data_IF_845709615371
#
_entry.id   IF_845709615371
#
_cell.length_a   1.000
_cell.length_b   1.000
_cell.length_c   1.000
_cell.angle_alpha   90.00
_cell.angle_beta   90.00
_cell.angle_gamma   90.00
#
_symmetry.space_group_name_H-M   'P 1'
#
loop_
_entity.id
_entity.type
_entity.pdbx_description
1 polymer ?
#
# COMPACT_ATOMS: atom_id res chain seq x y z
N UNK A 1 77.43 -63.90 -13.08
CA UNK A 1 76.83 -64.69 -12.44
C UNK A 1 76.27 -63.11 -11.15
N UNK A 2 76.62 -62.69 -10.32
CA UNK A 2 76.56 -61.55 -9.32
C UNK A 2 75.98 -60.69 -10.18
N UNK A 3 76.18 -59.86 -11.23
CA UNK A 3 75.75 -58.81 -11.88
C UNK A 3 74.14 -58.83 -12.33
N UNK A 4 74.25 -60.13 -12.75
CA UNK A 4 72.56 -60.81 -12.92
C UNK A 4 71.49 -60.60 -11.80
N UNK A 5 71.87 -61.08 -10.93
CA UNK A 5 71.49 -61.15 -9.51
C UNK A 5 70.97 -59.38 -8.73
N UNK A 6 71.82 -59.21 -8.90
CA UNK A 6 72.13 -57.47 -8.78
C UNK A 6 71.09 -56.91 -9.64
N UNK A 7 71.06 -56.91 -10.75
CA UNK A 7 69.96 -56.46 -11.70
C UNK A 7 68.86 -57.09 -11.33
N UNK A 8 68.06 -57.82 -11.27
CA UNK A 8 67.27 -58.70 -10.79
C UNK A 8 66.48 -58.66 -9.50
N UNK A 9 67.28 -58.26 -8.94
CA UNK A 9 67.12 -57.45 -6.95
C UNK A 9 66.94 -55.89 -7.33
N UNK A 10 67.56 -55.42 -7.81
CA UNK A 10 67.12 -53.68 -8.67
C UNK A 10 65.83 -53.52 -9.23
N UNK A 11 65.31 -54.75 -9.74
CA UNK A 11 64.15 -54.79 -10.73
C UNK A 11 62.95 -54.93 -9.91
N UNK A 12 62.97 -55.94 -9.12
CA UNK A 12 62.06 -56.70 -8.35
C UNK A 12 61.77 -55.35 -6.99
N UNK A 13 63.25 -54.40 -6.36
CA UNK A 13 62.39 -53.67 -5.83
C UNK A 13 61.91 -52.10 -6.10
N UNK A 14 61.82 -52.30 -7.72
CA UNK A 14 61.14 -51.25 -8.72
C UNK A 14 59.50 -51.97 -8.74
N UNK A 15 59.84 -52.72 -9.25
CA UNK A 15 57.97 -53.27 -9.37
C UNK A 15 57.39 -53.38 -7.98
N UNK A 16 58.30 -53.89 -6.83
CA UNK A 16 57.39 -53.40 -5.08
C UNK A 16 57.44 -52.33 -5.23
N UNK A 17 57.63 -51.40 -5.68
CA UNK A 17 57.41 -49.31 -5.39
C UNK A 17 56.50 -49.25 -6.28
N UNK A 18 56.44 -49.57 -7.54
CA UNK A 18 55.53 -49.05 -8.43
C UNK A 18 53.72 -49.97 -8.36
N UNK A 19 54.22 -51.34 -7.77
CA UNK A 19 52.97 -51.92 -7.05
C UNK A 19 52.47 -50.96 -5.85
N UNK A 20 53.36 -50.60 -5.11
CA UNK A 20 52.45 -49.74 -3.76
C UNK A 20 52.06 -48.51 -4.18
N UNK A 21 53.18 -47.59 -5.58
CA UNK A 21 52.10 -46.36 -5.82
C UNK A 21 50.72 -46.91 -6.43
N UNK A 22 50.58 -47.84 -7.04
CA UNK A 22 49.95 -48.14 -7.88
C UNK A 22 48.64 -48.76 -6.93
N UNK A 23 48.58 -49.31 -5.79
CA UNK A 23 47.65 -49.80 -4.91
C UNK A 23 47.17 -47.77 -4.06
N UNK A 24 47.78 -47.57 -3.70
CA UNK A 24 47.84 -46.34 -3.03
C UNK A 24 46.59 -45.08 -3.93
N UNK A 25 46.85 -45.33 -5.48
CA UNK A 25 46.45 -44.80 -6.61
C UNK A 25 44.92 -45.23 -7.07
N UNK A 26 45.23 -46.71 -6.52
CA UNK A 26 43.92 -46.94 -6.47
C UNK A 26 42.82 -47.05 -6.02
N UNK A 27 43.30 -47.24 -4.29
CA UNK A 27 42.89 -46.69 -2.95
C UNK A 27 42.47 -45.26 -2.40
N UNK A 28 42.81 -44.38 -3.87
CA UNK A 28 42.89 -42.99 -3.83
C UNK A 28 41.54 -42.86 -5.03
N UNK A 29 41.52 -43.15 -5.78
CA UNK A 29 40.58 -43.10 -6.72
C UNK A 29 39.27 -43.92 -6.49
N UNK A 30 39.09 -45.06 -5.79
CA UNK A 30 38.02 -45.63 -4.82
C UNK A 30 36.99 -44.64 -4.00
N UNK A 31 38.21 -44.10 -3.35
CA UNK A 31 37.79 -43.17 -2.44
C UNK A 31 37.09 -41.37 -3.41
N UNK A 32 38.15 -41.52 -4.18
CA UNK A 32 37.53 -40.29 -5.29
C UNK A 32 35.93 -40.47 -6.18
N UNK A 33 35.65 -41.62 -6.17
CA UNK A 33 34.65 -42.43 -6.42
C UNK A 33 33.73 -42.41 -5.47
N UNK A 34 33.55 -43.13 -4.32
CA UNK A 34 32.92 -42.42 -3.25
C UNK A 34 32.46 -41.30 -2.83
N UNK A 35 33.64 -40.33 -2.68
CA UNK A 35 33.10 -38.87 -2.71
C UNK A 35 32.13 -38.24 -3.97
N UNK A 36 32.21 -38.29 -5.32
CA UNK A 36 31.69 -38.11 -6.69
C UNK A 36 30.15 -38.14 -6.19
N UNK A 37 30.10 -39.72 -5.85
CA UNK A 37 28.82 -40.75 -5.98
C UNK A 37 27.89 -39.89 -4.65
N UNK A 38 28.63 -39.77 -3.90
CA UNK A 38 27.50 -39.25 -2.47
C UNK A 38 27.59 -37.71 -3.04
N UNK A 39 28.20 -37.14 -3.74
CA UNK A 39 27.69 -35.11 -4.49
C UNK A 39 26.76 -35.78 -4.92
N UNK A 40 26.82 -36.71 -6.27
CA UNK A 40 25.88 -37.07 -6.82
C UNK A 40 24.06 -37.17 -6.23
N UNK A 41 24.32 -38.11 -5.48
CA UNK A 41 22.92 -38.00 -4.46
C UNK A 41 22.36 -36.79 -4.08
N UNK A 42 23.32 -36.13 -3.62
CA UNK A 42 23.23 -34.35 -2.98
C UNK A 42 22.49 -33.63 -4.03
N UNK A 43 23.26 -33.83 -4.81
CA UNK A 43 22.41 -32.95 -6.36
C UNK A 43 21.05 -33.23 -7.06
N UNK A 44 21.32 -34.59 -6.42
CA UNK A 44 19.66 -35.23 -7.24
C UNK A 44 18.93 -34.33 -6.01
N UNK A 45 19.28 -34.62 -4.71
CA UNK A 45 17.81 -33.98 -3.74
C UNK A 45 17.71 -32.24 -3.53
N UNK A 46 18.88 -31.81 -4.54
CA UNK A 46 18.80 -30.40 -4.27
C UNK A 46 17.74 -29.93 -5.60
N UNK A 47 18.25 -31.12 -6.71
CA UNK A 47 17.58 -30.52 -7.88
C UNK A 47 15.38 -31.25 -7.78
N UNK A 48 15.66 -32.17 -7.04
CA UNK A 48 13.98 -32.15 -6.60
C UNK A 48 13.33 -31.48 -5.70
N UNK A 49 14.24 -30.31 -4.59
CA UNK A 49 14.12 -29.32 -4.10
C UNK A 49 13.97 -28.45 -4.75
N UNK A 50 14.63 -27.94 -5.69
CA UNK A 50 14.13 -26.81 -6.44
C UNK A 50 13.18 -26.99 -7.71
N UNK A 51 12.45 -27.99 -7.85
CA UNK A 51 11.63 -28.59 -9.04
C UNK A 51 9.92 -28.66 -7.66
N UNK A 52 10.01 -28.80 -6.63
CA UNK A 52 9.52 -28.60 -5.47
C UNK A 52 9.15 -27.18 -5.12
N UNK A 53 10.06 -26.52 -5.24
CA UNK A 53 10.28 -24.69 -5.15
C UNK A 53 9.26 -24.38 -6.66
N UNK A 54 10.10 -24.84 -7.24
CA UNK A 54 9.27 -23.93 -8.48
C UNK A 54 7.82 -24.19 -8.63
N UNK A 55 7.31 -25.34 -8.96
CA UNK A 55 5.94 -25.87 -8.71
C UNK A 55 5.05 -24.91 -7.29
N UNK A 56 5.54 -24.92 -6.33
CA UNK A 56 4.71 -23.97 -5.18
C UNK A 56 5.11 -22.87 -6.11
N UNK A 57 5.91 -22.07 -6.49
CA UNK A 57 5.89 -20.51 -7.39
C UNK A 57 4.84 -20.44 -8.50
N UNK A 58 4.58 -21.50 -9.51
CA UNK A 58 3.66 -21.65 -10.16
C UNK A 58 2.49 -21.46 -9.89
N UNK A 59 2.28 -22.03 -8.58
CA UNK A 59 0.68 -22.50 -7.48
C UNK A 59 0.79 -21.46 -7.16
N UNK A 60 1.46 -19.81 -6.34
CA UNK A 60 1.14 -18.78 -5.50
C UNK A 60 1.37 -17.64 -6.77
N UNK A 61 1.90 -17.59 -8.26
CA UNK A 61 1.42 -17.02 -9.25
C UNK A 61 0.12 -17.06 -9.36
N UNK A 62 -0.33 -18.55 -10.37
CA UNK A 62 -2.05 -18.55 -10.29
C UNK A 62 -2.96 -18.21 -8.93
N UNK A 63 -2.82 -18.28 -7.72
CA UNK A 63 -3.32 -17.43 -6.40
C UNK A 63 -3.33 -15.94 -6.63
N UNK A 64 -2.03 -15.49 -7.16
CA UNK A 64 -2.05 -14.33 -7.32
C UNK A 64 -3.50 -13.66 -8.46
N UNK A 65 -2.91 -13.96 -9.38
CA UNK A 65 -3.69 -13.61 -10.26
C UNK A 65 -5.17 -13.93 -9.70
N UNK A 66 -5.32 -14.97 -9.65
CA UNK A 66 -6.70 -14.74 -9.06
C UNK A 66 -7.04 -14.21 -7.88
N UNK A 67 -6.37 -13.77 -7.28
CA UNK A 67 -7.00 -12.76 -5.99
C UNK A 67 -7.13 -11.47 -7.01
N UNK A 68 -6.46 -10.83 -7.82
CA UNK A 68 -6.07 -9.22 -8.71
C UNK A 68 -7.10 -9.44 -9.22
N UNK A 69 -7.73 -10.86 -10.14
CA UNK A 69 -8.82 -10.53 -11.00
C UNK A 69 -10.09 -10.05 -10.29
N UNK A 70 -10.39 -11.03 -9.25
CA UNK A 70 -11.70 -11.53 -7.61
C UNK A 70 -11.43 -9.77 -7.18
N UNK A 71 -9.97 -8.72 -7.00
CA UNK A 71 -10.13 -7.51 -6.44
C UNK A 71 -10.40 -6.48 -7.75
N UNK A 72 -10.28 -6.47 -8.95
CA UNK A 72 -10.45 -5.69 -10.12
C UNK A 72 -12.56 -5.95 -10.25
N UNK A 73 -12.81 -7.27 -9.80
CA UNK A 73 -14.08 -7.70 -10.57
C UNK A 73 -15.07 -6.66 -8.89
N UNK A 74 -14.30 -7.06 -8.09
CA UNK A 74 -14.88 -6.50 -6.63
C UNK A 74 -15.14 -4.89 -6.68
N UNK A 75 -13.82 -3.91 -7.60
CA UNK A 75 -13.51 -2.63 -7.87
C UNK A 75 -14.67 -2.72 -8.92
N UNK A 76 -14.98 -2.90 -10.28
CA UNK A 76 -15.72 -2.89 -10.95
C UNK A 76 -17.19 -3.16 -10.27
N UNK A 77 -17.53 -3.93 -9.42
CA UNK A 77 -18.52 -4.44 -9.07
C UNK A 77 -18.96 -2.67 -7.95
N UNK A 78 -17.97 -2.46 -6.68
CA UNK A 78 -18.15 -1.30 -6.33
C UNK A 78 -18.41 0.08 -6.83
N UNK A 79 -18.04 0.28 -8.05
CA UNK A 79 -17.78 1.48 -9.08
C UNK A 79 -19.26 1.05 -9.88
N UNK A 80 -20.31 0.07 -10.58
CA UNK A 80 -21.80 -0.12 -10.79
C UNK A 80 -22.03 0.62 -9.39
N UNK A 81 -22.22 -0.08 -8.45
CA UNK A 81 -22.97 0.46 -7.01
C UNK A 81 -22.60 2.06 -7.10
N UNK A 82 -21.59 2.03 -6.78
CA UNK A 82 -21.66 3.85 -7.12
C UNK A 82 -21.94 5.02 -7.65
N UNK A 83 -21.66 4.28 -9.21
CA UNK A 83 -22.62 5.08 -10.36
C UNK A 83 -24.67 4.69 -10.00
N UNK A 84 -25.10 3.62 -9.91
CA UNK A 84 -26.22 3.23 -9.63
C UNK A 84 -26.87 4.21 -8.58
N UNK A 85 -26.02 4.37 -7.10
CA UNK A 85 -26.46 5.39 -6.31
C UNK A 85 -26.00 6.20 -6.76
N UNK A 86 -25.55 7.11 -7.59
CA UNK A 86 -25.43 8.55 -7.79
C UNK A 86 -26.36 8.58 -9.20
N UNK A 87 -26.66 7.61 -9.75
CA UNK A 87 -28.00 7.95 -10.83
C UNK A 87 -29.56 7.75 -9.84
N UNK A 88 -29.42 6.89 -9.13
CA UNK A 88 -30.74 6.60 -8.05
C UNK A 88 -30.78 7.89 -7.30
N UNK A 89 -29.72 8.34 -6.90
CA UNK A 89 -30.18 9.80 -6.40
C UNK A 89 -30.59 10.90 -6.87
N UNK A 90 -31.20 11.66 -6.82
CA UNK A 90 -31.44 13.10 -7.56
C UNK A 90 -29.87 13.76 -7.82
N UNK A 91 -29.75 14.33 -8.94
CA UNK A 91 -28.61 15.49 -8.88
C UNK A 91 -28.63 16.47 -7.78
N UNK A 92 -27.22 16.87 -6.85
CA UNK A 92 -27.36 17.43 -5.49
C UNK A 92 -27.87 19.00 -5.79
N UNK A 93 -29.19 19.14 -5.81
CA UNK A 93 -30.00 20.52 -5.59
C UNK A 93 -29.20 20.88 -4.33
N UNK A 94 -27.67 21.75 -4.56
CA UNK A 94 -27.12 22.87 -3.93
C UNK A 94 -28.19 22.69 -2.66
N UNK A 95 -27.57 22.47 -1.32
CA UNK A 95 -28.26 22.81 -0.31
C UNK A 95 -28.13 24.71 -0.10
N UNK A 96 -28.51 25.33 0.93
CA UNK A 96 -28.42 26.63 0.85
C UNK A 96 -27.21 25.84 2.06
N UNK A 97 -25.64 26.15 1.35
CA UNK A 97 -24.60 25.83 1.77
C UNK A 97 -23.76 27.14 1.93
N UNK A 98 -23.28 27.73 3.57
CA UNK A 98 -22.92 28.58 4.11
C UNK A 98 -21.72 29.10 3.04
N UNK A 99 -21.53 30.32 2.47
CA UNK A 99 -20.47 30.48 1.07
C UNK A 99 -19.40 31.06 1.86
N UNK A 100 -19.10 30.71 3.61
CA UNK A 100 -17.81 30.72 3.76
C UNK A 100 -17.18 29.41 4.20
N UNK A 101 -18.29 28.31 4.11
CA UNK A 101 -17.98 26.73 4.36
C UNK A 101 -17.46 26.39 2.52
N UNK A 102 -18.43 26.71 1.66
CA UNK A 102 -18.19 26.65 0.10
C UNK A 102 -16.48 27.34 -0.42
N UNK A 103 -16.13 28.52 0.32
CA UNK A 103 -15.05 29.28 0.30
C UNK A 103 -14.10 28.55 0.78
N UNK A 104 -14.44 27.56 1.85
CA UNK A 104 -13.11 27.11 3.19
C UNK A 104 -12.76 25.61 2.07
N UNK A 105 -13.74 25.20 1.67
CA UNK A 105 -13.89 23.77 0.72
C UNK A 105 -12.88 23.99 -0.72
N UNK A 106 -13.38 25.26 -0.92
CA UNK A 106 -12.40 25.78 -2.34
C UNK A 106 -11.27 26.04 -2.20
N UNK A 107 -10.47 26.47 -1.20
CA UNK A 107 -9.18 26.83 -0.54
C UNK A 107 -8.76 25.29 -0.27
N UNK A 108 -9.21 24.33 0.17
CA UNK A 108 -8.70 23.09 0.77
C UNK A 108 -8.46 22.12 -0.79
N UNK A 109 -9.70 22.28 -1.59
CA UNK A 109 -9.19 21.16 -2.71
C UNK A 109 -8.79 22.05 -3.84
N UNK A 110 -8.06 23.42 -3.88
CA UNK A 110 -7.33 23.74 -4.52
C UNK A 110 -7.72 24.48 -5.70
N UNK A 111 -8.99 24.58 -6.31
CA UNK A 111 -9.66 24.75 -6.94
C UNK A 111 -10.54 26.14 -6.85
N UNK A 112 -10.36 27.31 -7.77
CA UNK A 112 -11.15 28.57 -8.35
C UNK A 112 -12.50 28.24 -7.86
N UNK A 113 -13.20 29.59 -7.49
CA UNK A 113 -14.72 29.23 -7.57
C UNK A 113 -15.37 29.34 -8.94
N UNK A 114 -14.57 29.92 -10.34
CA UNK A 114 -14.52 29.98 -11.22
C UNK A 114 -14.50 28.86 -12.26
N UNK A 115 -13.47 27.50 -11.53
CA UNK A 115 -13.17 26.37 -11.61
C UNK A 115 -14.12 25.93 -11.74
N UNK A 116 -14.65 25.67 -10.09
CA UNK A 116 -15.77 24.70 -9.27
C UNK A 116 -17.35 25.34 -10.61
N UNK A 117 -17.74 26.77 -10.40
CA UNK A 117 -19.11 26.45 -10.96
C UNK A 117 -18.69 26.16 -12.51
N UNK A 118 -17.74 26.59 -12.81
CA UNK A 118 -17.33 25.45 -14.38
C UNK A 118 -17.54 24.06 -14.62
N UNK A 119 -17.32 23.32 -13.38
CA UNK A 119 -16.78 21.76 -13.44
C UNK A 119 -18.50 21.51 -12.91
N UNK A 120 -19.56 22.62 -12.08
CA UNK A 120 -20.78 22.10 -11.77
C UNK A 120 -21.46 22.02 -13.39
N UNK A 121 -21.36 23.37 -14.19
CA UNK A 121 -21.51 23.30 -15.35
C UNK A 121 -21.39 22.44 -16.25
N UNK A 122 -20.57 21.95 -16.11
CA UNK A 122 -20.13 20.29 -17.05
C UNK A 122 -20.52 19.28 -16.66
N UNK A 123 -20.30 19.12 -15.11
CA UNK A 123 -20.79 17.64 -14.49
C UNK A 123 -22.12 17.72 -14.65
N UNK A 124 -23.05 18.61 -14.59
CA UNK A 124 -24.52 18.73 -14.79
C UNK A 124 -25.12 18.06 -15.78
N UNK A 125 -24.55 17.82 -16.96
CA UNK A 125 -25.03 17.66 -18.10
C UNK A 125 -24.74 15.82 -18.06
N UNK A 126 -25.76 15.22 -18.75
CA UNK A 126 -25.91 13.99 -19.46
C UNK A 126 -25.52 13.52 -20.95
N UNK A 127 -25.30 12.71 -21.38
CA UNK A 127 -24.56 12.56 -22.48
C UNK A 127 -26.33 12.66 -24.01
N UNK A 128 -27.20 12.77 -23.41
CA UNK A 128 -28.24 13.11 -24.16
C UNK A 128 -28.30 14.38 -24.05
N UNK A 129 -28.26 15.68 -23.41
CA UNK A 129 -28.00 16.88 -23.05
C UNK A 129 -26.95 17.38 -24.19
N UNK A 130 -25.46 16.78 -24.11
CA UNK A 130 -24.57 17.42 -24.96
C UNK A 130 -25.12 16.27 -26.58
N UNK A 131 -25.61 15.62 -26.79
CA UNK A 131 -25.92 15.33 -28.42
C UNK A 131 -27.18 16.19 -28.91
N UNK A 132 -28.13 16.35 -27.52
CA UNK A 132 -29.22 17.57 -28.45
C UNK A 132 -28.55 18.87 -28.66
N UNK A 133 -27.42 19.98 -27.82
CA UNK A 133 -26.66 20.70 -27.99
C UNK A 133 -26.19 20.32 -29.33
N UNK A 134 -25.09 19.65 -29.41
CA UNK A 134 -24.45 19.60 -30.48
C UNK A 134 -25.36 18.76 -32.02
N UNK A 135 -26.56 19.08 -31.70
CA UNK A 135 -27.32 18.83 -33.07
C UNK A 135 -27.92 17.39 -33.15
N UNK A 136 -27.72 16.78 -32.53
CA UNK A 136 -28.05 15.11 -32.73
C UNK A 136 -29.63 14.72 -32.07
N UNK A 137 -30.29 15.90 -32.07
CA UNK A 137 -31.50 16.09 -30.85
C UNK A 137 -32.42 14.47 -32.28
N UNK A 138 -32.44 13.99 -33.03
CA UNK A 138 -33.10 13.66 -34.16
C UNK A 138 -32.22 11.88 -33.29
N UNK A 139 -31.20 11.91 -33.69
CA UNK A 139 -30.57 10.46 -32.86
C UNK A 139 -31.38 10.17 -31.46
N UNK A 140 -31.67 11.04 -30.81
CA UNK A 140 -32.13 11.24 -29.07
C UNK A 140 -33.34 10.99 -29.32
N UNK A 141 -33.94 11.61 -30.53
CA UNK A 141 -35.59 11.26 -30.49
C UNK A 141 -35.98 9.79 -31.14
N UNK A 142 -34.87 9.19 -32.09
CA UNK A 142 -35.25 8.00 -32.27
C UNK A 142 -34.17 6.55 -31.48
N UNK A 143 -33.18 7.01 -30.80
CA UNK A 143 -32.98 5.41 -29.89
C UNK A 143 -32.31 6.35 -28.74
N UNK A 144 -32.77 6.95 -27.87
CA UNK A 144 -32.38 7.60 -26.44
C UNK A 144 -31.91 6.34 -25.62
N UNK A 145 -32.71 4.98 -25.92
CA UNK A 145 -32.96 3.95 -25.06
C UNK A 145 -31.71 3.05 -25.17
N UNK A 146 -31.23 2.63 -27.02
CA UNK A 146 -30.19 2.26 -27.19
C UNK A 146 -28.65 3.15 -27.53
N UNK A 147 -28.29 4.40 -27.36
CA UNK A 147 -27.88 5.14 -27.04
C UNK A 147 -27.10 5.19 -25.56
N UNK A 148 -28.43 4.63 -24.70
CA UNK A 148 -27.77 4.70 -22.87
C UNK A 148 -26.94 3.43 -22.83
N UNK A 149 -27.67 2.26 -23.43
CA UNK A 149 -26.58 1.13 -23.60
C UNK A 149 -25.41 1.05 -24.16
N UNK A 150 -24.93 1.84 -25.04
CA UNK A 150 -23.67 2.25 -25.07
C UNK A 150 -22.57 3.00 -24.32
N UNK A 151 -23.12 3.35 -22.65
CA UNK A 151 -22.60 4.59 -22.06
C UNK A 151 -21.19 3.94 -21.19
N UNK A 152 -21.32 2.69 -20.87
CA UNK A 152 -20.42 1.70 -20.31
C UNK A 152 -19.54 1.48 -21.39
N UNK A 153 -19.35 1.27 -23.27
CA UNK A 153 -18.57 0.96 -23.90
C UNK A 153 -17.62 1.83 -24.16
N UNK A 154 -16.16 1.33 -24.03
CA UNK A 154 -14.98 1.91 -24.06
C UNK A 154 -15.05 2.93 -25.39
N UNK A 155 -15.66 2.44 -26.58
CA UNK A 155 -15.68 2.97 -27.71
C UNK A 155 -17.36 3.58 -28.23
N UNK A 156 -17.56 4.03 -27.11
CA UNK A 156 -18.98 4.50 -27.36
C UNK A 156 -19.45 5.37 -28.59
N UNK A 157 -18.39 5.88 -29.17
CA UNK A 157 -18.79 6.60 -30.53
C UNK A 157 -18.95 5.36 -31.94
N UNK A 158 -18.27 4.49 -31.61
CA UNK A 158 -18.22 3.35 -32.74
C UNK A 158 -19.52 2.65 -32.19
N UNK A 159 -19.84 2.57 -31.00
CA UNK A 159 -21.34 1.85 -30.30
C UNK A 159 -22.27 2.75 -30.77
N UNK A 160 -22.37 3.73 -30.65
CA UNK A 160 -23.54 4.64 -31.35
C UNK A 160 -23.17 4.71 -33.05
N UNK A 161 -22.39 4.27 -33.60
CA UNK A 161 -22.51 4.56 -35.23
C UNK A 161 -23.44 2.96 -35.53
N UNK A 162 -22.96 2.05 -34.70
CA UNK A 162 -23.34 0.58 -35.05
C UNK A 162 -24.75 1.03 -35.10
N UNK A 163 -25.81 1.41 -33.75
CA UNK A 163 -26.58 1.52 -33.68
C UNK A 163 -27.46 2.19 -35.03
N UNK A 164 -26.80 3.58 -35.25
CA UNK A 164 -27.15 4.30 -36.83
C UNK A 164 -27.38 3.25 -37.87
N UNK A 165 -26.05 2.84 -37.91
CA UNK A 165 -26.04 1.85 -39.05
C UNK A 165 -26.76 0.66 -38.80
N UNK A 166 -27.32 0.13 -38.36
CA UNK A 166 -28.52 -1.02 -37.69
C UNK A 166 -29.55 -0.07 -38.03
N UNK A 167 -30.14 0.80 -38.10
CA UNK A 167 -31.43 1.91 -38.16
C UNK A 167 -32.49 1.15 -39.70
N UNK A 168 -33.24 0.94 -39.14
CA UNK A 168 -34.59 0.64 -40.29
C UNK A 168 -34.60 1.79 -41.42
N UNK A 169 -35.06 1.46 -42.40
CA UNK A 169 -34.75 2.68 -43.87
C UNK A 169 -35.63 3.56 -43.22
N UNK A 170 -37.28 3.93 -43.51
CA UNK A 170 -37.61 4.34 -42.29
C UNK A 170 -37.19 5.45 -42.07
N UNK A 171 -36.63 4.92 -40.74
CA UNK A 171 -36.31 5.52 -39.38
C UNK A 171 -35.18 6.98 -39.88
N UNK A 172 -33.90 5.52 -40.49
CA UNK A 172 -33.35 6.67 -41.71
C UNK A 172 -33.48 7.61 -42.52
N UNK A 173 -34.62 7.55 -42.95
CA UNK A 173 -34.98 8.61 -43.60
C UNK A 173 -34.79 10.43 -42.97
N UNK A 174 -35.37 10.15 -41.53
CA UNK A 174 -35.53 11.35 -40.99
C UNK A 174 -33.95 12.01 -40.96
N UNK A 175 -33.14 11.27 -40.86
CA UNK A 175 -31.66 11.32 -40.97
C UNK A 175 -30.37 12.20 -41.57
N UNK A 176 -30.84 11.84 -42.72
CA UNK A 176 -30.39 12.63 -44.25
C UNK A 176 -29.72 13.67 -44.33
N UNK A 177 -30.85 15.00 -43.83
CA UNK A 177 -30.59 16.38 -43.78
C UNK A 177 -29.68 16.65 -42.33
N UNK A 178 -29.39 16.06 -41.19
CA UNK A 178 -28.51 16.20 -40.13
C UNK A 178 -27.10 15.56 -40.04
N UNK A 179 -27.35 14.57 -40.79
CA UNK A 179 -25.64 13.50 -40.93
C UNK A 179 -24.45 14.45 -40.78
N UNK A 180 -23.86 15.55 -41.47
CA UNK A 180 -22.39 15.77 -40.75
C UNK A 180 -22.64 16.47 -39.75
N UNK A 181 -23.53 17.35 -38.36
CA UNK A 181 -23.42 17.42 -37.39
C UNK A 181 -24.03 16.24 -36.59
N UNK A 182 -24.61 15.03 -37.18
CA UNK A 182 -24.56 13.88 -36.08
C UNK A 182 -23.06 13.04 -36.06
N UNK A 183 -22.69 13.35 -37.18
CA UNK A 183 -21.40 12.42 -37.09
C UNK A 183 -20.26 13.41 -36.61
N UNK A 184 -20.33 15.17 -36.56
CA UNK A 184 -19.95 15.76 -35.81
C UNK A 184 -19.73 15.60 -33.91
N UNK A 185 -21.19 15.59 -33.72
CA UNK A 185 -21.70 15.47 -32.20
C UNK A 185 -20.80 13.49 -31.63
N UNK A 186 -21.26 13.09 -32.90
CA UNK A 186 -20.48 11.46 -32.02
C UNK A 186 -19.06 11.44 -31.93
N UNK A 187 -18.08 12.16 -33.20
CA UNK A 187 -17.03 12.25 -32.62
C UNK A 187 -16.38 13.22 -31.71
N UNK A 188 -17.26 13.88 -31.00
CA UNK A 188 -16.85 14.97 -29.98
C UNK A 188 -17.41 13.88 -28.33
N UNK A 189 -18.49 13.01 -28.70
CA UNK A 189 -18.86 12.11 -27.16
C UNK A 189 -17.28 12.15 -26.36
N UNK A 190 -16.31 11.23 -26.81
CA UNK A 190 -15.34 10.51 -26.24
C UNK A 190 -14.92 12.15 -25.10
N UNK A 191 -14.25 13.03 -25.87
CA UNK A 191 -14.12 14.46 -25.50
C UNK A 191 -14.80 15.04 -24.68
N UNK A 192 -15.94 15.03 -24.57
CA UNK A 192 -16.95 15.54 -23.76
C UNK A 192 -16.90 14.58 -22.08
N UNK A 193 -17.05 13.22 -22.21
CA UNK A 193 -16.73 12.62 -21.49
C UNK A 193 -15.79 12.68 -20.30
N UNK A 194 -14.71 12.69 -21.13
CA UNK A 194 -13.42 12.75 -20.69
C UNK A 194 -13.44 14.30 -19.43
N UNK A 195 -13.77 15.20 -19.95
CA UNK A 195 -14.12 16.48 -19.33
C UNK A 195 -15.27 16.34 -18.34
N UNK A 196 -16.33 15.70 -18.49
CA UNK A 196 -17.36 15.56 -17.80
C UNK A 196 -16.84 14.46 -16.56
N UNK A 197 -16.10 13.57 -16.89
CA UNK A 197 -14.91 12.84 -15.90
C UNK A 197 -14.09 13.68 -14.40
N UNK A 198 -13.53 14.76 -15.65
CA UNK A 198 -12.62 15.80 -15.08
C UNK A 198 -13.56 16.25 -14.04
N UNK A 199 -14.53 17.40 -14.50
CA UNK A 199 -15.28 17.96 -14.06
C UNK A 199 -15.87 17.24 -12.96
N UNK A 200 -16.66 16.36 -13.29
CA UNK A 200 -17.14 15.36 -12.08
C UNK A 200 -15.95 14.82 -10.65
N UNK A 201 -14.76 15.07 -11.30
CA UNK A 201 -13.49 14.54 -10.33
C UNK A 201 -13.42 15.95 -9.16
N UNK A 202 -13.06 16.72 -10.54
CA UNK A 202 -13.24 18.11 -9.45
C UNK A 202 -14.22 18.34 -8.48
N UNK A 203 -15.83 18.34 -8.59
CA UNK A 203 -16.61 18.64 -8.32
C UNK A 203 -16.85 17.83 -6.32
N UNK A 204 -16.60 16.52 -7.28
CA UNK A 204 -16.31 15.73 -6.03
C UNK A 204 -14.70 15.75 -5.23
N UNK A 205 -14.18 16.27 -5.44
CA UNK A 205 -13.17 17.05 -4.56
C UNK A 205 -13.32 18.44 -3.47
N UNK A 206 -14.39 19.17 -4.41
CA UNK A 206 -15.00 20.23 -3.27
C UNK A 206 -15.96 19.90 -2.48
N UNK A 207 -16.91 18.43 -2.62
CA UNK A 207 -17.88 17.79 -1.82
C UNK A 207 -17.00 17.05 -0.65
N UNK A 208 -15.67 16.55 -1.09
CA UNK A 208 -14.78 16.26 -0.05
C UNK A 208 -14.09 16.75 1.08
N UNK A 209 -13.98 17.51 0.36
CA UNK A 209 -13.48 18.83 1.38
C UNK A 209 -14.90 19.60 1.90
N UNK A 210 -15.89 20.18 1.05
CA UNK A 210 -16.77 20.53 1.66
C UNK A 210 -17.61 19.14 3.41
N UNK A 211 -17.48 17.93 2.94
CA UNK A 211 -18.04 17.48 3.79
C UNK A 211 -16.86 17.09 5.02
N UNK A 212 -15.86 17.24 4.64
CA UNK A 212 -14.64 18.13 6.08
C UNK A 212 -14.94 19.02 6.51
N UNK A 213 -15.62 19.67 5.79
CA UNK A 213 -15.49 21.68 6.60
C UNK A 213 -16.78 21.65 7.27
N UNK A 214 -17.59 21.01 6.55
CA UNK A 214 -19.12 20.43 7.15
C UNK A 214 -18.88 20.12 8.90
N UNK A 215 -17.76 18.56 8.62
CA UNK A 215 -17.77 17.98 9.86
C UNK A 215 -16.91 18.86 10.90
N UNK A 216 -15.86 19.72 10.46
CA UNK A 216 -15.76 20.45 11.52
C UNK A 216 -15.97 21.62 12.02
N UNK A 217 -16.87 22.00 11.33
CA UNK A 217 -18.06 22.90 11.53
C UNK A 217 -18.92 22.31 12.49
N UNK A 218 -19.28 21.14 12.49
CA UNK A 218 -20.52 20.69 13.22
C UNK A 218 -19.32 20.42 14.62
N UNK A 219 -18.30 20.36 14.83
CA UNK A 219 -17.37 20.43 15.96
C UNK A 219 -17.26 21.51 16.78
N UNK A 220 -18.28 22.52 15.78
CA UNK A 220 -18.20 24.24 16.72
C UNK A 220 -19.63 24.56 16.83
N UNK A 221 -20.59 23.89 16.52
CA UNK A 221 -22.13 24.12 17.41
C UNK A 221 -22.79 23.13 18.05
N UNK A 222 -22.19 22.33 18.84
CA UNK A 222 -22.69 21.58 19.92
C UNK A 222 -22.73 22.05 21.23
N UNK A 223 -22.64 23.50 21.33
CA UNK A 223 -21.85 23.60 23.01
C UNK A 223 -23.54 24.74 23.21
N UNK A 224 -23.72 23.90 24.24
CA UNK A 224 -25.06 23.98 24.86
C UNK A 224 -24.20 24.36 26.23
N UNK A 225 -24.98 26.22 26.44
CA UNK A 225 -24.24 26.82 27.52
C UNK A 225 -24.53 26.32 29.07
N UNK A 226 -23.58 25.63 29.68
CA UNK A 226 -23.63 24.59 30.75
C UNK A 226 -22.71 25.40 32.05
N UNK A 227 -22.78 27.10 32.67
CA UNK A 227 -22.09 27.58 33.72
C UNK A 227 -21.70 26.83 34.41
N UNK A 228 -19.88 27.79 34.47
CA UNK A 228 -19.26 28.17 35.39
C UNK A 228 -18.42 27.79 35.80
N UNK A 229 -16.99 29.08 35.75
CA UNK A 229 -15.65 28.52 36.40
C UNK A 229 -14.69 29.51 36.60
N UNK A 230 -14.74 30.83 36.52
CA UNK A 230 -14.07 31.83 37.47
C UNK A 230 -12.60 32.12 36.35
N UNK A 231 -12.67 32.96 35.86
CA UNK A 231 -11.61 33.94 35.50
C UNK A 231 -10.12 33.90 36.01
N UNK A 232 -9.29 33.55 35.76
CA UNK A 232 -8.26 34.91 36.56
C UNK A 232 -6.62 35.29 35.12
N UNK A 233 -5.82 36.24 35.09
CA UNK A 233 -5.83 37.02 34.27
C UNK A 233 -4.56 37.04 33.54
N UNK A 234 -4.33 36.95 32.67
CA UNK A 234 -2.34 37.19 32.12
C UNK A 234 -1.69 38.23 32.65
N UNK A 235 -0.56 37.62 32.66
CA UNK A 235 0.93 38.69 32.54
C UNK A 235 2.24 38.03 31.87
N UNK A 236 3.04 38.51 31.46
CA UNK A 236 4.54 38.39 31.03
C UNK A 236 5.34 37.76 29.73
N UNK A 237 5.57 38.80 29.13
CA UNK A 237 7.12 38.66 28.53
C UNK A 237 8.12 39.88 28.85
N UNK A 238 9.40 38.88 28.61
CA UNK A 238 10.35 39.69 27.41
C UNK A 238 10.64 38.34 26.33
N UNK A 239 10.92 38.30 25.23
CA UNK A 239 11.95 39.24 24.25
C UNK A 239 13.51 39.13 24.78
N UNK A 240 14.37 39.20 23.82
CA UNK A 240 14.21 38.61 22.39
C UNK A 240 15.20 38.38 21.51
N UNK A 241 15.79 37.83 20.60
CA UNK A 241 16.35 37.59 19.59
C UNK A 241 17.83 37.31 19.77
N UNK A 242 18.47 36.27 18.84
CA UNK A 242 18.00 35.38 17.55
C UNK A 242 18.92 34.78 17.14
N UNK A 243 19.29 33.58 16.28
CA UNK A 243 18.93 33.79 14.99
C UNK A 243 19.00 31.93 14.76
N UNK A 244 18.24 31.81 13.55
CA UNK A 244 17.82 30.47 12.67
C UNK A 244 19.04 29.28 13.03
N UNK A 245 18.20 28.28 12.68
CA UNK A 245 18.51 27.23 12.15
C UNK A 245 17.53 26.14 12.32
N UNK A 246 16.57 25.38 11.12
CA UNK A 246 15.47 24.95 11.62
C UNK A 246 15.41 23.45 12.51
N UNK A 247 14.29 23.13 12.36
CA UNK A 247 14.09 21.72 13.46
C UNK A 247 13.37 21.31 14.44
N UNK A 248 12.91 22.36 15.64
CA UNK A 248 12.45 22.42 16.65
C UNK A 248 10.84 22.32 17.20
N UNK A 249 10.41 21.14 16.61
CA UNK A 249 8.58 20.76 17.12
C UNK A 249 8.78 20.99 18.71
N UNK A 250 7.98 21.59 19.36
CA UNK A 250 7.71 21.67 21.26
C UNK A 250 7.83 20.94 22.06
N UNK A 251 8.30 20.92 22.68
CA UNK A 251 8.32 20.07 24.11
C UNK A 251 6.81 20.00 24.92
N UNK A 252 6.07 19.40 24.91
CA UNK A 252 4.97 19.30 25.59
C UNK A 252 5.02 18.40 26.57
N UNK A 253 4.54 18.45 28.66
CA UNK A 253 5.20 17.66 29.16
C UNK A 253 3.60 17.02 30.07
N UNK A 254 3.41 16.38 29.79
CA UNK A 254 2.08 14.89 30.28
C UNK A 254 1.01 14.91 30.98
N UNK A 255 0.42 14.38 30.77
CA UNK A 255 -1.24 14.24 31.55
C UNK A 255 -2.20 14.62 30.91
N UNK A 256 -3.20 13.46 31.22
CA UNK A 256 -4.77 13.40 30.61
C UNK A 256 -5.50 13.76 29.10
N UNK A 257 -6.38 13.18 29.15
CA UNK A 257 -6.88 13.10 27.47
C UNK A 257 -7.54 14.25 27.01
N UNK A 258 -7.74 14.89 26.15
CA UNK A 258 -8.32 15.02 25.20
C UNK A 258 -7.00 15.34 23.54
N UNK A 259 -7.16 14.51 22.69
CA UNK A 259 -6.50 15.20 21.11
C UNK A 259 -7.33 15.81 20.33
N UNK A 260 -7.86 16.87 20.47
CA UNK A 260 -8.39 17.98 19.50
C UNK A 260 -7.31 18.30 19.02
N UNK A 261 -7.73 18.35 17.41
CA UNK A 261 -7.37 18.69 15.93
C UNK A 261 -5.60 17.95 15.99
N UNK A 262 -5.95 16.74 15.22
CA UNK A 262 -5.13 16.55 13.86
C UNK A 262 -5.90 15.25 12.79
N UNK A 263 -6.10 15.54 11.55
CA UNK A 263 -6.07 14.37 10.60
C UNK A 263 -4.66 13.61 10.22
N UNK A 264 -4.20 13.49 11.58
CA UNK A 264 -2.44 12.96 11.03
C UNK A 264 -2.57 11.05 11.38
N UNK A 265 -1.23 10.65 10.79
CA UNK A 265 -1.10 9.18 11.40
C UNK A 265 -1.52 8.96 12.88
N UNK A 266 -1.63 7.39 12.94
CA UNK A 266 -1.56 7.01 14.46
C UNK A 266 -0.38 7.55 15.06
N UNK A 267 -0.44 8.67 15.95
CA UNK A 267 1.28 8.32 16.79
C UNK A 267 1.22 7.28 18.22
N UNK A 268 2.16 6.52 18.65
CA UNK A 268 2.40 5.84 19.56
C UNK A 268 3.61 6.35 20.22
N UNK A 269 3.44 6.61 21.42
CA UNK A 269 4.36 6.89 22.46
C UNK A 269 4.83 5.69 23.33
N UNK A 270 6.38 5.93 23.74
CA UNK A 270 6.44 4.69 24.92
C UNK A 270 6.42 5.84 26.23
N UNK A 271 6.38 4.70 27.57
CA UNK A 271 5.98 5.40 28.41
C UNK A 271 4.84 6.01 28.72
N UNK A 272 3.70 6.05 27.93
CA UNK A 272 2.20 6.49 27.85
C UNK A 272 1.35 5.37 29.34
N UNK A 273 0.55 5.86 29.87
CA UNK A 273 0.00 5.54 30.50
C UNK A 273 -0.54 3.72 30.03
N UNK A 274 -0.34 2.40 31.15
CA UNK A 274 -1.37 1.39 30.38
C UNK A 274 -0.06 0.77 29.58
N UNK A 275 1.27 0.94 29.24
CA UNK A 275 1.72 0.31 28.67
C UNK A 275 3.46 0.08 29.38
N UNK A 276 4.20 -0.98 29.38
CA UNK A 276 5.55 -1.54 29.65
C UNK A 276 6.18 -0.10 29.70
N UNK A 277 6.55 0.05 30.64
CA UNK A 277 7.67 1.24 31.11
C UNK A 277 9.33 0.68 31.65
N UNK A 278 9.62 -0.46 32.10
CA UNK A 278 10.77 -1.56 32.39
C UNK A 278 11.61 -0.71 31.05
N UNK A 279 12.63 -0.58 31.34
CA UNK A 279 13.96 0.07 30.92
C UNK A 279 14.44 -0.80 29.56
N UNK A 280 14.88 -0.49 28.02
CA UNK A 280 15.87 -0.74 27.69
C UNK A 280 16.97 -0.25 27.07
N UNK A 281 17.76 -0.79 27.05
CA UNK A 281 19.65 -0.16 26.97
C UNK A 281 19.68 -0.13 25.22
N UNK A 282 20.99 0.74 25.02
CA UNK A 282 21.00 1.43 23.44
C UNK A 282 21.40 0.15 22.80
N UNK A 283 20.70 0.68 21.29
CA UNK A 283 21.16 -0.40 19.78
C UNK A 283 22.49 0.96 19.28
N UNK A 284 23.29 0.37 18.54
CA UNK A 284 24.31 0.95 18.03
C UNK A 284 23.55 1.81 16.87
N UNK A 285 24.19 3.28 16.85
CA UNK A 285 23.40 3.96 15.65
C UNK A 285 22.83 3.79 14.39
N UNK A 286 23.84 3.03 13.83
CA UNK A 286 24.07 2.14 12.73
C UNK A 286 22.73 0.98 12.43
N UNK A 287 22.66 0.61 14.27
CA UNK A 287 21.83 -0.41 14.24
C UNK A 287 20.53 -0.93 13.38
N UNK A 288 20.30 -1.87 13.01
CA UNK A 288 18.80 -2.47 12.23
C UNK A 288 19.39 -2.67 10.87
N UNK A 289 18.53 -3.81 10.09
CA UNK A 289 18.77 -4.16 9.04
C UNK A 289 18.60 -3.03 7.54
N UNK A 290 18.96 -3.44 6.75
CA UNK A 290 19.21 -1.94 5.42
C UNK A 290 18.06 -2.42 4.85
N UNK A 291 17.42 -1.53 4.06
CA UNK A 291 16.73 -1.77 2.91
C UNK A 291 17.34 -3.16 1.73
N UNK A 292 16.18 -3.52 1.30
CA UNK A 292 17.19 -4.69 0.07
C UNK A 292 17.71 -5.79 0.60
N UNK A 293 18.15 -5.91 1.86
CA UNK A 293 18.94 -7.18 2.64
C UNK A 293 17.97 -8.42 2.68
N UNK A 294 18.23 -9.38 2.62
CA UNK A 294 17.90 -10.41 2.63
C UNK A 294 17.66 -11.04 4.31
N UNK A 295 16.40 -11.28 4.37
CA UNK A 295 16.30 -11.81 6.12
C UNK A 295 17.06 -13.24 6.50
N UNK A 296 17.20 -13.26 7.51
CA UNK A 296 17.38 -15.18 7.99
C UNK A 296 16.34 -15.38 8.89
N UNK A 297 16.19 -16.52 8.75
CA UNK A 297 15.23 -17.51 9.43
C UNK A 297 14.90 -17.05 10.97
N UNK A 298 14.04 -16.61 11.64
CA UNK A 298 13.76 -16.18 13.25
C UNK A 298 13.34 -15.10 13.12
N UNK A 299 12.63 -14.50 14.45
CA UNK A 299 11.96 -13.71 15.23
C UNK A 299 12.51 -12.11 14.79
N UNK A 300 11.88 -11.53 14.62
CA UNK A 300 12.01 -9.90 14.52
C UNK A 300 11.39 -8.91 15.00
N UNK A 301 11.55 -7.80 16.11
CA UNK A 301 11.12 -6.52 15.83
C UNK A 301 11.34 -5.39 15.21
N UNK A 302 10.41 -5.04 15.01
CA UNK A 302 10.40 -4.08 14.06
C UNK A 302 9.30 -2.16 14.62
N UNK A 303 9.71 -1.22 14.47
CA UNK A 303 8.95 -0.06 14.04
C UNK A 303 9.02 1.20 13.04
N UNK A 304 8.44 1.47 12.80
CA UNK A 304 7.80 2.43 11.95
C UNK A 304 7.59 4.19 12.37
N UNK A 305 8.64 4.75 11.93
CA UNK A 305 8.73 5.93 11.90
C UNK A 305 7.78 7.29 11.78
N UNK A 306 7.32 8.30 12.19
CA UNK A 306 6.57 9.06 12.06
C UNK A 306 6.91 10.07 10.02
N UNK A 307 7.98 9.77 9.45
CA UNK A 307 8.06 9.69 8.03
C UNK A 307 7.91 8.11 7.01
N UNK A 308 7.23 7.30 8.02
CA UNK A 308 7.48 6.63 7.11
C UNK A 308 8.29 5.24 7.12
N UNK A 309 9.62 5.63 7.69
CA UNK A 309 10.61 4.50 7.42
C UNK A 309 11.21 3.31 8.16
N UNK A 310 11.38 2.54 8.32
CA UNK A 310 11.19 1.49 8.99
C UNK A 310 13.12 1.07 9.85
N UNK A 311 12.71 0.43 10.71
CA UNK A 311 14.06 -0.30 11.67
C UNK A 311 13.44 -1.69 11.73
N UNK A 312 14.36 -2.59 11.35
CA UNK A 312 14.18 -4.02 12.19
C UNK A 312 15.66 -4.53 12.63
N UNK A 313 15.40 -5.72 13.52
CA UNK A 313 16.55 -6.10 14.16
C UNK A 313 15.82 -7.63 14.12
N UNK A 314 16.62 -8.51 14.23
CA UNK A 314 16.47 -9.72 14.58
C UNK A 314 16.54 -9.65 16.07
N UNK A 315 15.44 -11.02 16.84
CA UNK A 315 15.95 -11.25 18.54
C UNK A 315 17.43 -11.39 18.67
N UNK A 316 17.64 -12.76 18.29
CA UNK A 316 18.86 -13.28 17.76
C UNK A 316 19.90 -11.92 18.02
N UNK A 317 19.79 -11.05 17.27
CA UNK A 317 21.47 -9.65 17.39
C UNK A 317 20.85 -8.37 18.32
N UNK A 318 19.63 -9.21 18.67
CA UNK A 318 19.38 -7.86 20.12
C UNK A 318 19.59 -8.80 21.62
N UNK A 319 19.54 -9.71 21.39
CA UNK A 319 19.84 -10.98 22.65
C UNK A 319 21.58 -10.82 22.63
N UNK A 320 22.39 -10.08 21.93
CA UNK A 320 23.79 -10.44 21.84
C UNK A 320 24.39 -8.95 22.50
N UNK A 321 23.04 -7.76 22.62
CA UNK A 321 23.80 -6.98 23.25
C UNK A 321 23.26 -6.94 24.79
N UNK A 322 23.91 -5.57 25.71
CA UNK A 322 23.86 -5.66 27.13
C UNK A 322 22.69 -5.04 27.23
N UNK A 323 22.21 -4.81 28.23
CA UNK A 323 20.74 -3.65 28.98
C UNK A 323 19.62 -4.19 28.39
N UNK A 324 19.30 -5.34 27.60
CA UNK A 324 18.19 -5.63 27.19
C UNK A 324 17.56 -4.65 25.61
N UNK A 325 17.87 -4.32 25.08
CA UNK A 325 17.82 -3.73 24.48
C UNK A 325 15.94 -4.02 23.28
N UNK A 326 14.93 -2.96 23.02
CA UNK A 326 13.75 -3.49 22.34
C UNK A 326 13.15 -1.97 21.34
N UNK A 327 12.08 -2.27 21.62
CA UNK A 327 11.12 -1.36 20.66
C UNK A 327 11.38 -0.22 20.41
N UNK A 328 12.16 0.21 22.07
CA UNK A 328 11.90 1.89 22.46
C UNK A 328 13.82 1.63 21.81
N UNK A 329 14.47 1.08 22.28
CA UNK A 329 16.04 1.01 21.92
C UNK A 329 15.66 1.59 20.22
N UNK A 330 14.90 0.50 19.32
CA UNK A 330 15.00 0.72 18.07
C UNK A 330 14.17 1.99 17.65
N UNK A 331 13.46 2.58 18.54
CA UNK A 331 12.64 4.10 18.16
C UNK A 331 13.56 4.97 18.47
N UNK A 332 14.82 4.60 19.32
CA UNK A 332 15.33 5.81 20.01
C UNK A 332 14.57 6.82 20.92
N UNK A 333 14.05 6.54 21.91
CA UNK A 333 12.80 7.17 22.58
C UNK A 333 11.56 7.58 21.93
N UNK A 334 11.51 7.57 20.16
CA UNK A 334 10.79 8.63 20.04
C UNK A 334 9.45 7.60 19.55
N UNK A 335 8.19 8.56 18.96
CA UNK A 335 7.19 8.10 18.86
C UNK A 335 7.09 7.75 17.34
N UNK A 336 6.05 6.40 17.61
CA UNK A 336 5.87 5.83 16.11
C UNK A 336 4.88 5.59 15.46
N UNK A 337 4.83 5.39 14.47
CA UNK A 337 3.32 4.91 13.83
C UNK A 337 3.02 3.74 14.18
N UNK A 338 3.93 2.69 13.90
CA UNK A 338 3.41 1.20 14.69
C UNK A 338 4.85 0.46 15.30
N UNK A 339 4.57 -0.02 15.61
CA UNK A 339 5.78 -0.95 16.51
C UNK A 339 5.21 -2.52 16.47
N UNK A 340 5.60 -3.61 16.65
CA UNK A 340 5.92 -4.64 16.17
C UNK A 340 6.51 -5.94 16.05
N UNK A 341 6.27 -6.86 15.77
CA UNK A 341 7.06 -8.08 15.55
C UNK A 341 7.01 -8.98 14.33
N UNK A 342 7.79 -9.59 13.95
CA UNK A 342 7.51 -10.27 12.51
C UNK A 342 8.40 -11.84 12.42
N UNK A 343 8.02 -12.86 11.98
CA UNK A 343 8.42 -14.01 12.08
C UNK A 343 8.85 -14.60 10.51
N UNK A 344 9.91 -14.84 10.54
CA UNK A 344 10.77 -15.54 9.16
C UNK A 344 10.86 -16.98 9.03
N UNK A 345 10.40 -17.46 8.02
CA UNK A 345 10.67 -18.97 7.68
C UNK A 345 11.77 -19.29 7.43
N UNK A 346 11.97 -20.63 7.32
CA UNK A 346 12.97 -21.00 6.80
C UNK A 346 13.42 -21.05 4.82
N UNK A 347 12.40 -20.49 4.79
CA UNK A 347 12.82 -20.05 3.23
C UNK A 347 13.20 -17.99 2.79
N UNK A 348 13.39 -17.60 4.02
CA UNK A 348 13.51 -16.09 3.77
C UNK A 348 12.24 -15.11 3.65
N UNK A 349 11.14 -16.24 4.03
CA UNK A 349 10.09 -15.58 4.17
C UNK A 349 9.29 -15.15 4.87
N UNK A 350 8.70 -13.87 5.28
CA UNK A 350 8.05 -13.05 6.46
C UNK A 350 6.67 -14.60 6.80
N UNK A 351 6.47 -15.14 7.65
CA UNK A 351 5.21 -16.21 7.95
C UNK A 351 4.39 -15.30 9.34
N UNK A 352 4.72 -14.62 9.44
CA UNK A 352 3.84 -13.82 10.77
C UNK A 352 4.27 -12.02 10.76
N UNK A 353 3.16 -11.37 10.94
CA UNK A 353 3.27 -10.44 11.48
C UNK A 353 2.15 -9.41 12.33
N UNK A 354 2.52 -8.74 13.24
CA UNK A 354 1.52 -8.39 14.81
C UNK A 354 2.25 -7.08 15.05
N UNK A 355 0.98 -6.23 15.74
CA UNK A 355 0.98 -5.31 16.19
C UNK A 355 1.58 -5.23 17.78
N UNK A 356 2.08 -6.21 18.26
CA UNK A 356 2.96 -6.37 19.67
C UNK A 356 3.95 -5.87 20.14
N UNK A 357 3.70 -4.62 21.10
CA UNK A 357 5.22 -3.99 21.76
C UNK A 357 4.31 -3.56 23.19
N UNK A 358 5.40 -4.08 24.32
CA UNK A 358 4.97 -3.72 25.55
C UNK A 358 4.83 -2.14 25.46
N UNK A 359 6.11 -1.20 25.20
CA UNK A 359 6.36 -0.12 25.29
C UNK A 359 5.63 0.91 24.96
N UNK A 360 4.45 0.84 23.17
CA UNK A 360 4.09 1.32 22.59
C UNK A 360 2.18 0.91 22.51
N UNK A 361 2.10 -0.30 22.87
CA UNK A 361 0.85 -1.01 22.85
C UNK A 361 -0.24 -0.04 21.50
N UNK A 362 0.45 -0.55 20.13
CA UNK A 362 -0.37 0.00 18.84
C UNK A 362 -1.58 -0.61 18.59
N UNK A 363 -2.65 0.26 19.09
CA UNK A 363 -4.21 -0.47 18.42
C UNK A 363 -4.58 0.45 17.32
N UNK A 364 -5.38 -0.75 16.47
CA UNK A 364 -5.99 -0.37 15.29
C UNK A 364 -7.57 0.04 16.16
N UNK A 365 -7.86 1.84 15.55
CA UNK A 365 -9.37 2.69 16.09
C UNK A 365 -9.64 2.18 14.65
N UNK A 366 -10.73 2.89 14.31
CA UNK A 366 -11.83 3.05 13.29
C UNK A 366 -12.06 4.37 12.54
N UNK A 367 -11.69 4.93 11.33
CA UNK A 367 -11.37 6.20 10.76
C UNK A 367 -10.42 6.54 10.38
N UNK A 368 -9.15 5.90 10.57
CA UNK A 368 -8.25 6.05 10.12
C UNK A 368 -7.52 4.84 9.30
N UNK A 369 -5.98 4.95 8.57
CA UNK A 369 -5.11 3.59 7.49
C UNK A 369 -5.17 2.46 8.69
N UNK A 370 -5.35 1.49 8.48
CA UNK A 370 -5.41 0.45 9.08
C UNK A 370 -3.70 0.06 9.44
N UNK A 371 -3.41 -0.56 10.65
CA UNK A 371 -1.93 -0.31 11.17
C UNK A 371 -1.38 -1.27 10.30
N UNK A 372 -2.27 -2.44 9.71
CA UNK A 372 -1.58 -3.80 8.44
C UNK A 372 -1.29 -2.73 7.06
N UNK A 373 -1.61 -2.02 6.91
CA UNK A 373 -1.39 -1.17 5.55
C UNK A 373 -0.18 -0.05 5.62
N UNK A 374 -0.79 0.56 7.52
CA UNK A 374 0.89 1.01 7.61
C UNK A 374 2.34 0.57 7.42
N UNK A 375 2.09 -0.79 8.36
CA UNK A 375 3.42 -1.68 7.89
C UNK A 375 3.53 -2.23 6.45
N UNK A 376 2.52 -2.42 5.68
CA UNK A 376 2.66 -2.69 3.96
C UNK A 376 3.26 -2.19 3.35
N UNK A 377 3.16 -0.67 3.61
CA UNK A 377 3.94 0.09 2.74
C UNK A 377 5.08 0.79 3.50
N UNK A 378 5.50 0.62 4.77
CA UNK A 378 6.95 0.80 5.37
C UNK A 378 7.82 -1.02 5.08
N UNK A 379 7.31 -1.75 4.88
CA UNK A 379 8.01 -2.88 4.52
C UNK A 379 8.25 -2.87 2.97
N UNK A 380 7.30 -2.48 2.19
CA UNK A 380 7.46 -2.49 1.12
C UNK A 380 9.03 -1.63 0.34
N UNK A 381 8.67 -0.44 1.33
CA UNK A 381 9.71 0.91 1.14
C UNK A 381 11.27 0.04 1.67
N UNK A 382 10.94 -0.69 2.37
CA UNK A 382 12.13 -1.88 2.92
C UNK A 382 12.99 -2.76 2.08
N UNK A 383 11.61 -2.45 0.85
CA UNK A 383 11.96 -3.74 0.11
C UNK A 383 11.84 -5.30 0.25
N UNK A 384 10.64 -5.30 1.58
CA UNK A 384 10.37 -7.25 1.87
C UNK A 384 8.44 -6.54 1.26
N UNK A 385 8.54 -8.01 1.36
CA UNK A 385 6.63 -8.32 1.03
C UNK A 385 5.67 -9.17 1.97
N UNK A 386 5.05 -8.95 2.42
CA UNK A 386 4.15 -9.97 3.46
C UNK A 386 3.01 -10.10 2.68
N UNK A 387 2.24 -11.83 2.55
CA UNK A 387 0.87 -12.05 2.20
C UNK A 387 -0.21 -11.84 3.32
N UNK A 388 -1.22 -11.06 3.30
CA UNK A 388 -2.63 -10.66 4.00
C UNK A 388 -2.49 -12.08 5.16
N UNK A 389 -2.14 -13.25 5.28
CA UNK A 389 -2.42 -14.69 5.90
C UNK A 389 -1.54 -14.47 7.32
N UNK A 390 -0.13 -14.03 6.61
CA UNK A 390 0.42 -13.49 7.78
C UNK A 390 0.45 -12.11 9.04
N UNK A 391 -0.08 -11.26 8.24
CA UNK A 391 -0.94 -10.32 9.74
C UNK A 391 -1.57 -10.81 10.25
N UNK A 392 -1.24 -10.96 11.66
CA UNK A 392 -1.85 -11.32 13.19
C UNK A 392 -2.42 -10.14 13.73
N UNK A 393 -3.19 -9.17 13.62
CA UNK A 393 -3.74 -8.13 14.17
C UNK A 393 -3.86 -8.65 15.82
N UNK A 394 -3.23 -8.21 17.05
CA UNK A 394 -3.66 -8.00 18.39
C UNK A 394 -4.07 -7.47 18.90
N UNK A 395 -5.01 -8.13 19.49
CA UNK A 395 -5.80 -7.19 20.35
C UNK A 395 -5.78 -7.51 21.54
N UNK A 396 -5.94 -6.77 22.44
CA UNK A 396 -5.47 -6.78 24.00
C UNK A 396 -7.18 -6.79 24.45
N UNK A 397 -7.09 -8.18 24.55
CA UNK A 397 -8.92 -8.43 25.05
C UNK A 397 -8.53 -7.53 26.91
N UNK A 398 -9.49 -7.14 27.16
CA UNK A 398 -10.15 -6.40 28.47
C UNK A 398 -9.97 -8.26 29.37
N UNK A 399 -9.67 -7.91 30.58
CA UNK A 399 -10.11 -8.77 31.62
C UNK A 399 -11.66 -8.81 32.21
#
# INVERSE_FOLDING_TARGET
>A
AENHATAAASAASLAEREATAAQTAAAQAEKDAADAAQLATSAEEYATSAEAAAKKADSYAKEADAAAERAEAYQREQERKAREEAASKPAPTTPESDPDLVKQALEEAGISAEEYEAALAIAGKDLLDYLLENGAEILVELVAGDIMECIDDPDIATCIWAIISNLPVLKAAKLLGKIPKITKAILGISAFLDKTAAARKKVKKVEEALEKVKKGAKCLTDDKPGKGGKSVSAAGRPEAAANHADGTWARSTAADDDPSVECGPYIWWPYRPGVDHTDQGPVPADAGIPAGAFLRPGDYIFVVRLDGTLRAMSNDDLDEIEDYPGHTSLAEDKPVLMAGEFEVGAAGLITMVRNFSGHYMPQQKEGFTSLKDITKASFLGHGWVFPDKAWKLYVKKNP
#
